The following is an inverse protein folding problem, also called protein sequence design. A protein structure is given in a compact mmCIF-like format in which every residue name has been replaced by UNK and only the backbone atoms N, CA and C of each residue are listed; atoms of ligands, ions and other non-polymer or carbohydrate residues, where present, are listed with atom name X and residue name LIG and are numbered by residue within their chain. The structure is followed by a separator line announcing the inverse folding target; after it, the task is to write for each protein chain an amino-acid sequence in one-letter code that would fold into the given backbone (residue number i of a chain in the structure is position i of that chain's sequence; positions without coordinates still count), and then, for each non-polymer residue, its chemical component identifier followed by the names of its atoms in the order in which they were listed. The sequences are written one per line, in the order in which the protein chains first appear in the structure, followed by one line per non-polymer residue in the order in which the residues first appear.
data_IF_846495309418
#
_entry.id   IF_846495309418
#
_cell.length_a   1.000
_cell.length_b   1.000
_cell.length_c   1.000
_cell.angle_alpha   90.00
_cell.angle_beta   90.00
_cell.angle_gamma   90.00
#
_symmetry.space_group_name_H-M   'P 1'
#
loop_
_entity.id
_entity.type
_entity.pdbx_description
1 polymer ?
#
# COMPACT_ATOMS: atom_id res chain seq x y z
N UNK A 1 12.16 14.63 -44.99
CA UNK A 1 12.09 15.63 -43.65
C UNK A 1 11.16 14.21 -43.24
N UNK A 2 11.87 13.93 -41.85
CA UNK A 2 11.24 13.06 -41.21
C UNK A 2 10.34 13.59 -40.38
N UNK A 3 9.05 13.85 -40.18
CA UNK A 3 8.19 14.10 -38.86
C UNK A 3 7.54 13.39 -38.58
N UNK A 4 7.75 12.71 -37.27
CA UNK A 4 7.37 11.71 -35.78
C UNK A 4 5.87 12.14 -36.04
N UNK A 5 5.33 10.62 -35.84
CA UNK A 5 3.57 10.48 -35.81
C UNK A 5 3.23 11.13 -34.28
N UNK A 6 1.82 10.75 -34.67
CA UNK A 6 1.02 11.61 -33.38
C UNK A 6 1.01 10.59 -31.77
N UNK A 7 2.38 10.19 -31.33
CA UNK A 7 2.19 9.74 -29.35
C UNK A 7 1.50 10.12 -28.98
N UNK A 8 0.11 10.90 -28.94
CA UNK A 8 -0.35 11.75 -27.81
C UNK A 8 -1.29 10.47 -27.12
N UNK A 9 -1.76 10.43 -25.81
CA UNK A 9 -2.49 10.03 -25.01
C UNK A 9 -2.40 8.38 -25.27
N UNK A 10 -1.55 8.11 -24.13
CA UNK A 10 -1.15 6.76 -23.50
C UNK A 10 -2.69 6.77 -22.49
N UNK A 11 -3.87 6.41 -23.04
CA UNK A 11 -4.53 5.99 -22.15
C UNK A 11 -4.89 5.84 -20.56
N UNK A 12 -5.32 7.21 -20.03
CA UNK A 12 -5.07 7.54 -19.16
C UNK A 12 -6.30 6.79 -18.28
N UNK A 13 -6.34 5.77 -18.41
CA UNK A 13 -7.38 4.87 -18.12
C UNK A 13 -7.25 5.05 -16.67
N UNK A 14 -8.40 5.99 -15.91
CA UNK A 14 -8.11 6.13 -14.45
C UNK A 14 -8.06 4.61 -13.43
N UNK A 15 -7.06 5.07 -12.64
CA UNK A 15 -6.38 4.37 -11.88
C UNK A 15 -7.77 4.87 -10.28
N UNK A 16 -8.72 3.82 -11.13
CA UNK A 16 -9.92 3.67 -10.19
C UNK A 16 -9.36 3.37 -8.60
N UNK A 17 -9.75 4.22 -7.35
CA UNK A 17 -9.24 3.33 -6.13
C UNK A 17 -9.23 1.98 -5.81
N UNK A 18 -10.44 1.17 -6.58
CA UNK A 18 -10.34 -0.14 -6.21
C UNK A 18 -8.98 -0.67 -6.70
N UNK A 19 -8.43 -0.11 -8.10
CA UNK A 19 -7.35 -0.64 -8.68
C UNK A 19 -6.26 -1.02 -7.39
N UNK A 20 -6.02 0.26 -6.65
CA UNK A 20 -4.98 1.03 -5.96
C UNK A 20 -4.74 -0.30 -5.11
N UNK A 21 -5.72 -0.58 -4.19
CA UNK A 21 -5.93 -1.18 -2.71
C UNK A 21 -5.82 -2.76 -3.31
N UNK A 22 -6.23 -3.05 -4.89
CA UNK A 22 -6.01 -4.17 -5.16
C UNK A 22 -4.51 -5.10 -5.74
N UNK A 23 -4.12 -3.87 -6.00
CA UNK A 23 -2.42 -3.71 -6.44
C UNK A 23 -1.67 -4.11 -5.12
N UNK A 24 -1.72 -3.28 -4.45
CA UNK A 24 -0.81 -3.58 -3.18
C UNK A 24 -1.18 -4.44 -2.34
N UNK A 25 -2.47 -5.11 -2.40
CA UNK A 25 -2.77 -6.69 -1.79
C UNK A 25 -1.85 -7.56 -2.43
N UNK A 26 -2.21 -7.49 -3.38
CA UNK A 26 -1.07 -8.35 -4.55
C UNK A 26 -0.16 -8.57 -4.28
N UNK A 27 0.73 -7.40 -4.03
CA UNK A 27 2.21 -6.75 -4.09
C UNK A 27 2.40 -7.60 -2.25
N UNK A 28 1.26 -7.17 -1.41
CA UNK A 28 1.45 -7.98 0.00
C UNK A 28 1.87 -9.56 -0.17
N UNK A 29 0.91 -9.79 -1.19
CA UNK A 29 0.76 -11.66 -1.22
C UNK A 29 2.06 -12.28 -1.68
N UNK A 30 3.07 -11.32 -2.34
CA UNK A 30 3.97 -11.72 -2.92
C UNK A 30 5.54 -11.71 -2.16
N UNK A 31 5.10 -11.06 -1.19
CA UNK A 31 6.32 -10.79 -0.20
C UNK A 31 6.95 -11.87 0.51
N UNK A 32 8.17 -12.11 0.65
CA UNK A 32 8.59 -13.34 1.15
C UNK A 32 8.66 -13.19 3.02
N UNK A 33 7.50 -13.13 3.45
CA UNK A 33 7.24 -12.74 5.18
C UNK A 33 6.39 -13.99 5.37
N UNK A 34 6.52 -14.22 6.74
CA UNK A 34 5.78 -15.19 7.35
C UNK A 34 3.98 -14.84 6.88
N UNK A 35 3.26 -15.80 7.46
CA UNK A 35 1.76 -15.78 7.39
C UNK A 35 1.35 -14.27 8.19
N UNK A 36 1.44 -14.94 9.37
CA UNK A 36 1.31 -13.73 10.56
C UNK A 36 1.32 -12.01 10.00
N UNK A 37 2.36 -12.21 9.76
CA UNK A 37 3.04 -10.74 9.52
C UNK A 37 2.17 -9.77 8.01
N UNK A 38 2.11 -11.23 7.01
CA UNK A 38 1.17 -10.88 5.59
C UNK A 38 -0.49 -10.81 6.50
N UNK A 39 -0.78 -11.57 6.96
CA UNK A 39 -2.02 -11.23 7.41
C UNK A 39 -2.59 -9.64 8.61
N UNK A 40 -1.33 -9.25 8.98
CA UNK A 40 -1.34 -8.31 9.51
C UNK A 40 -1.41 -7.12 8.85
N UNK A 41 -0.46 -7.04 7.43
CA UNK A 41 -0.63 -5.84 6.82
C UNK A 41 -1.81 -6.09 5.70
N UNK A 42 -1.93 -6.91 5.60
CA UNK A 42 -3.37 -7.39 4.67
C UNK A 42 -4.60 -6.61 5.38
N UNK A 43 -4.28 -6.54 6.98
CA UNK A 43 -5.93 -5.82 7.87
C UNK A 43 -5.33 -4.89 7.94
N UNK A 44 -3.79 -3.99 8.14
CA UNK A 44 -3.32 -2.64 8.12
C UNK A 44 -4.06 -2.34 6.85
N UNK A 45 -4.08 -2.91 5.64
CA UNK A 45 -4.34 -1.90 4.35
C UNK A 45 -5.80 -1.92 4.08
N UNK A 46 -6.59 -2.57 4.54
CA UNK A 46 -8.06 -2.02 5.01
C UNK A 46 -8.50 -0.99 5.86
N UNK A 47 -7.45 -1.40 7.00
CA UNK A 47 -7.38 0.14 8.40
C UNK A 47 -7.23 1.04 7.57
N UNK A 48 -6.27 0.79 6.79
CA UNK A 48 -5.87 2.55 6.56
C UNK A 48 -6.38 2.87 4.72
N UNK A 49 -7.55 1.92 4.53
CA UNK A 49 -7.82 2.60 3.04
C UNK A 49 -8.20 3.77 2.84
N UNK A 50 -8.95 4.26 3.50
CA UNK A 50 -9.22 5.54 3.54
C UNK A 50 -8.38 6.61 2.97
N UNK A 51 -7.21 6.08 3.73
CA UNK A 51 -6.01 7.29 3.93
C UNK A 51 -5.15 7.18 2.95
N UNK A 52 -5.17 5.56 2.20
CA UNK A 52 -4.26 5.57 1.19
C UNK A 52 -4.88 6.03 -0.31
N UNK A 53 -6.01 5.54 -0.15
CA UNK A 53 -7.14 6.06 -1.34
C UNK A 53 -7.26 7.76 -1.14
N UNK A 54 -7.10 8.30 -0.03
CA UNK A 54 -7.19 9.75 0.27
C UNK A 54 -5.63 10.98 -0.44
N UNK A 55 -4.60 9.94 -1.01
CA UNK A 55 -3.51 10.42 -1.54
C UNK A 55 -3.20 10.76 -2.72
N UNK A 56 -3.57 11.92 -3.09
CA UNK A 56 -3.18 11.89 -4.71
C UNK A 56 -2.53 11.00 -5.36
N UNK A 57 -2.86 10.60 -6.64
CA UNK A 57 -1.86 10.24 -7.26
C UNK A 57 -1.31 10.77 -8.31
N UNK A 58 -0.29 11.54 -8.11
CA UNK A 58 0.46 12.58 -8.29
C UNK A 58 1.83 11.51 -8.45
N UNK A 59 1.91 10.70 -9.70
CA UNK A 59 3.06 10.22 -11.05
C UNK A 59 4.42 10.17 -10.22
N UNK A 60 5.05 10.33 -8.94
CA UNK A 60 6.00 10.21 -9.00
C UNK A 60 6.47 8.66 -8.31
N UNK A 61 5.40 8.41 -7.02
CA UNK A 61 5.63 7.55 -6.19
C UNK A 61 4.49 6.30 -6.25
N UNK A 62 5.02 5.54 -7.22
CA UNK A 62 4.26 3.89 -7.74
C UNK A 62 3.94 3.48 -7.05
N UNK A 63 3.10 3.03 -5.91
CA UNK A 63 2.82 2.19 -5.44
C UNK A 63 3.67 1.07 -3.97
N UNK A 64 4.76 1.88 -4.32
CA UNK A 64 6.11 1.41 -3.20
C UNK A 64 5.84 2.55 -2.14
N UNK A 65 5.87 3.46 -2.44
CA UNK A 65 4.96 4.09 -0.99
C UNK A 65 4.08 3.95 -0.10
N UNK A 66 2.92 3.52 -0.74
CA UNK A 66 1.88 2.83 0.04
C UNK A 66 1.89 1.65 0.95
N UNK A 67 3.06 0.71 0.07
CA UNK A 67 3.70 -0.62 0.91
C UNK A 67 4.56 0.22 2.26
N UNK A 68 5.82 0.82 1.80
CA UNK A 68 6.22 1.37 2.98
C UNK A 68 5.26 2.05 3.61
N UNK A 69 4.45 2.78 3.48
CA UNK A 69 3.54 3.28 4.85
C UNK A 69 2.75 2.31 5.42
N UNK A 70 2.19 1.31 4.71
CA UNK A 70 1.34 0.06 5.14
C UNK A 70 2.40 -0.81 6.36
N UNK A 71 3.63 -1.12 5.79
CA UNK A 71 4.54 -1.86 6.69
C UNK A 71 5.41 -0.89 7.30
N UNK A 72 5.34 0.31 7.69
CA UNK A 72 5.92 0.84 9.12
C UNK A 72 4.68 1.10 9.76
N UNK A 73 3.19 1.32 9.62
CA UNK A 73 2.25 1.51 10.29
C UNK A 73 1.85 0.23 11.37
N UNK A 74 1.85 -1.04 10.20
CA UNK A 74 1.76 -2.42 10.66
C UNK A 74 3.19 -2.94 11.80
N UNK A 75 4.18 -2.28 11.74
CA UNK A 75 5.08 -2.74 12.66
C UNK A 75 4.67 -1.64 13.71
N UNK A 76 4.68 -0.26 13.53
CA UNK A 76 4.14 0.47 14.68
C UNK A 76 3.06 -0.34 15.78
N UNK A 77 2.22 -0.75 15.06
CA UNK A 77 0.50 -1.33 15.98
C UNK A 77 1.16 -2.74 16.36
N UNK A 78 1.91 -3.43 15.68
CA UNK A 78 2.78 -4.97 16.61
C UNK A 78 3.30 -4.17 17.87
N UNK A 79 4.34 -3.11 17.73
CA UNK A 79 5.06 -2.83 18.92
C UNK A 79 4.22 -2.57 19.83
N UNK A 80 2.98 -1.32 19.65
CA UNK A 80 1.89 -0.92 20.19
C UNK A 80 1.67 -2.15 21.06
N UNK A 81 1.02 -3.27 20.92
CA UNK A 81 0.09 -4.26 20.74
C UNK A 81 1.14 -4.95 21.89
N UNK A 82 1.96 -5.16 21.28
CA UNK A 82 3.46 -6.32 22.28
C UNK A 82 3.88 -5.33 23.75
N UNK A 83 4.39 -3.77 23.77
CA UNK A 83 4.82 -2.97 24.26
C UNK A 83 3.06 -2.87 25.56
N UNK A 84 1.66 -2.56 25.10
CA UNK A 84 0.64 -2.83 25.84
C UNK A 84 0.48 -4.26 26.44
N UNK A 85 0.74 -5.27 25.90
CA UNK A 85 0.90 -6.66 26.78
C UNK A 85 1.79 -6.88 27.96
N UNK A 86 3.06 -6.63 27.19
CA UNK A 86 3.78 -6.26 28.57
C UNK A 86 3.44 -5.15 29.89
N UNK A 87 3.01 -4.10 29.25
CA UNK A 87 2.69 -2.83 30.24
C UNK A 87 1.42 -3.44 31.18
N UNK A 88 0.74 -4.56 30.46
CA UNK A 88 -0.75 -4.86 31.12
C UNK A 88 -0.42 -6.19 32.09
N UNK A 89 1.00 -7.01 32.14
CA UNK A 89 0.58 -7.73 33.02
C UNK A 89 1.16 -7.41 34.55
N UNK A 90 -0.07 -7.27 35.40
CA UNK A 90 -0.38 -7.78 36.85
C UNK A 90 -0.15 -9.17 36.87
#
# INVERSE_FOLDING_TARGET
MTSIGPSSAQDSTGDAPLNRLDRLRHDIARLPVDEEFRAALLASVERYADQILARPPDGTHDGMDDLEAVSQVTLSDLYEASAMRLAGGD
#
